data_IF_418177494787
#
_entry.id   IF_418177494787
#
_cell.length_a   1.000
_cell.length_b   1.000
_cell.length_c   1.000
_cell.angle_alpha   90.00
_cell.angle_beta   90.00
_cell.angle_gamma   90.00
#
_symmetry.space_group_name_H-M   'P 1'
#
loop_
_entity.id
_entity.type
_entity.pdbx_description
1 polymer ?
#
# COMPACT_ATOMS: atom_id res chain seq x y z
N UNK A 1 11.83 -31.02 0.81
CA UNK A 1 10.33 -30.65 0.59
C UNK A 1 10.67 -29.08 1.16
N UNK A 2 9.64 -27.77 0.42
CA UNK A 2 9.93 -26.85 0.64
C UNK A 2 8.47 -26.30 1.69
N UNK A 3 9.22 -25.77 3.06
CA UNK A 3 7.93 -25.36 3.65
C UNK A 3 7.61 -24.15 3.07
N UNK A 4 6.65 -23.48 2.51
CA UNK A 4 6.15 -21.87 2.95
C UNK A 4 5.68 -21.66 3.94
N UNK A 5 6.66 -20.68 4.91
CA UNK A 5 5.88 -20.41 5.93
C UNK A 5 4.33 -19.73 5.95
N UNK A 6 3.57 -20.02 5.36
CA UNK A 6 2.37 -18.66 5.72
C UNK A 6 2.53 -17.73 6.87
N UNK A 7 2.51 -16.58 6.54
CA UNK A 7 2.92 -15.26 7.31
C UNK A 7 1.58 -15.51 7.71
N UNK A 8 1.03 -15.15 8.75
CA UNK A 8 -0.32 -15.12 9.11
C UNK A 8 -1.20 -13.33 9.29
N UNK A 9 -1.72 -12.90 8.73
CA UNK A 9 -1.72 -11.63 8.86
C UNK A 9 -2.41 -11.13 10.61
N UNK A 10 -2.41 -10.00 11.20
CA UNK A 10 -3.03 -10.25 12.11
C UNK A 10 -4.77 -10.11 12.06
N UNK A 11 -5.04 -9.78 11.01
CA UNK A 11 -6.10 -9.18 10.76
C UNK A 11 -6.98 -10.96 10.51
N UNK A 12 -6.03 -12.12 9.88
CA UNK A 12 -6.33 -13.41 9.97
C UNK A 12 -6.43 -13.98 11.02
N UNK A 13 -5.69 -13.93 12.60
CA UNK A 13 -5.86 -14.28 13.66
C UNK A 13 -6.64 -13.88 14.25
N UNK A 14 -7.67 -12.64 14.09
CA UNK A 14 -8.67 -11.95 14.47
C UNK A 14 -9.55 -12.31 14.03
N UNK A 15 -9.47 -12.96 12.72
CA UNK A 15 -11.29 -13.94 11.98
C UNK A 15 -11.21 -14.83 12.97
N UNK A 16 -9.88 -16.12 13.08
CA UNK A 16 -10.00 -17.48 13.47
C UNK A 16 -10.53 -17.11 15.15
N UNK A 17 -9.86 -15.74 15.97
CA UNK A 17 -10.97 -15.74 16.82
C UNK A 17 -12.09 -15.48 17.20
N UNK A 18 -12.68 -14.50 16.45
CA UNK A 18 -14.06 -14.56 16.14
C UNK A 18 -15.08 -15.74 16.12
N UNK A 19 -14.24 -16.69 14.96
CA UNK A 19 -14.63 -17.61 14.48
C UNK A 19 -14.96 -18.73 15.15
N UNK A 20 -13.82 -18.73 16.24
CA UNK A 20 -13.79 -19.60 17.66
C UNK A 20 -14.87 -19.14 18.86
N UNK A 21 -14.96 -17.53 18.62
CA UNK A 21 -16.13 -16.97 19.85
C UNK A 21 -17.64 -17.38 18.98
N UNK A 22 -18.01 -17.16 17.98
CA UNK A 22 -19.34 -17.30 17.75
C UNK A 22 -19.67 -19.07 17.19
N UNK A 23 -18.88 -19.60 16.47
CA UNK A 23 -18.80 -21.43 16.78
C UNK A 23 -17.87 -21.53 18.01
N UNK A 24 -18.91 -22.45 19.13
CA UNK A 24 -18.38 -23.22 19.69
C UNK A 24 -17.88 -24.33 19.21
N UNK A 25 -17.51 -25.34 19.95
CA UNK A 25 -16.49 -27.41 19.73
C UNK A 25 -17.67 -27.50 18.81
N UNK A 26 -18.83 -27.00 18.37
CA UNK A 26 -19.63 -28.16 18.05
C UNK A 26 -20.26 -27.70 16.67
N UNK A 27 -19.47 -26.68 16.14
CA UNK A 27 -20.11 -26.28 14.60
C UNK A 27 -19.19 -27.12 13.62
N UNK A 28 -20.14 -27.46 12.65
CA UNK A 28 -19.35 -28.17 11.37
C UNK A 28 -18.43 -27.67 10.47
N UNK A 29 -17.41 -28.47 10.24
CA UNK A 29 -16.20 -27.73 9.15
C UNK A 29 -16.53 -26.65 8.27
N UNK A 30 -17.60 -27.32 7.57
CA UNK A 30 -18.36 -26.29 6.13
C UNK A 30 -18.52 -25.46 6.60
N UNK A 31 -19.47 -25.30 7.56
CA UNK A 31 -20.04 -23.90 7.76
C UNK A 31 -18.98 -23.07 8.85
N UNK A 32 -17.55 -23.33 8.96
CA UNK A 32 -16.38 -22.68 9.98
C UNK A 32 -15.83 -21.93 8.41
N UNK A 33 -15.96 -22.85 7.64
CA UNK A 33 -14.90 -22.36 6.18
C UNK A 33 -15.93 -21.17 5.54
N UNK A 34 -17.40 -21.43 5.66
CA UNK A 34 -18.22 -20.54 4.51
C UNK A 34 -18.08 -19.03 5.16
N UNK A 35 -18.43 -19.48 7.14
CA UNK A 35 -18.24 -18.31 7.66
C UNK A 35 -16.46 -17.09 7.82
N UNK A 36 -15.69 -17.90 7.86
CA UNK A 36 -14.30 -17.70 7.64
C UNK A 36 -14.33 -17.04 5.94
N UNK A 37 -14.69 -17.78 4.97
CA UNK A 37 -14.96 -16.57 3.80
C UNK A 37 -15.72 -15.47 3.66
N UNK A 38 -16.64 -15.85 4.49
CA UNK A 38 -17.62 -14.69 4.34
C UNK A 38 -17.09 -13.34 5.13
N UNK A 39 -16.26 -13.58 6.34
CA UNK A 39 -15.62 -12.68 7.07
C UNK A 39 -14.41 -11.97 6.41
N UNK A 40 -13.74 -12.77 5.67
CA UNK A 40 -12.61 -12.30 4.49
C UNK A 40 -12.93 -11.28 3.86
N UNK A 41 -14.07 -11.88 2.75
CA UNK A 41 -15.09 -11.03 1.81
C UNK A 41 -15.18 -9.70 2.74
N UNK A 42 -15.66 -9.32 4.10
CA UNK A 42 -16.11 -8.30 4.13
C UNK A 42 -14.85 -7.43 4.41
N UNK A 43 -13.74 -7.71 5.28
CA UNK A 43 -12.48 -7.04 5.47
C UNK A 43 -12.33 -6.63 4.47
N UNK A 44 -11.72 -7.44 3.34
CA UNK A 44 -11.44 -6.21 2.00
C UNK A 44 -12.69 -5.73 1.51
N UNK A 45 -13.85 -5.75 1.42
CA UNK A 45 -14.49 -4.63 1.01
C UNK A 45 -14.88 -3.73 1.80
N UNK A 46 -14.58 -3.14 3.43
CA UNK A 46 -13.93 -2.64 4.12
C UNK A 46 -12.77 -1.79 4.03
N UNK A 47 -11.93 -2.75 3.54
CA UNK A 47 -10.78 -1.77 3.15
C UNK A 47 -10.70 -1.16 1.88
N UNK A 48 -11.81 -1.42 0.76
CA UNK A 48 -11.88 -0.94 -0.13
C UNK A 48 -12.41 0.61 -0.02
N UNK A 49 -14.21 0.37 0.58
CA UNK A 49 -14.21 1.34 1.56
C UNK A 49 -13.76 2.50 1.43
N UNK A 50 -13.11 2.08 2.79
CA UNK A 50 -12.15 3.41 3.61
C UNK A 50 -10.95 3.94 2.63
N UNK A 51 -10.79 2.83 1.41
CA UNK A 51 -9.86 3.62 0.63
C UNK A 51 -10.59 4.79 -0.37
N UNK A 52 -11.91 4.30 -0.73
CA UNK A 52 -12.25 4.94 -1.48
C UNK A 52 -12.63 6.03 -0.60
N UNK A 53 -13.44 6.54 0.88
CA UNK A 53 -13.79 7.37 1.52
C UNK A 53 -12.09 8.24 1.29
N UNK A 54 -11.29 7.34 1.94
CA UNK A 54 -10.14 8.15 2.10
C UNK A 54 -9.95 8.93 0.55
N UNK A 55 -10.05 8.61 -0.62
CA UNK A 55 -9.56 9.38 -1.82
C UNK A 55 -10.65 10.23 -2.38
N UNK A 56 -11.90 10.21 -2.00
CA UNK A 56 -12.94 11.34 -1.70
C UNK A 56 -12.48 12.99 -0.87
N UNK A 57 -11.73 12.13 0.49
CA UNK A 57 -11.00 12.94 1.08
C UNK A 57 -10.07 13.87 0.97
N UNK A 58 -9.21 13.24 -0.07
CA UNK A 58 -7.96 13.69 -0.28
C UNK A 58 -8.88 14.65 -1.24
N UNK A 59 -9.71 14.25 -2.75
CA UNK A 59 -10.28 15.17 -3.62
C UNK A 59 -10.88 16.60 -2.99
N UNK A 60 -11.68 16.39 -2.05
CA UNK A 60 -12.09 17.75 -1.35
C UNK A 60 -11.09 18.42 -0.50
N UNK A 61 -10.07 18.12 -0.35
CA UNK A 61 -9.20 18.70 0.61
C UNK A 61 -8.06 19.61 -0.14
N UNK A 62 -8.23 19.12 -1.38
CA UNK A 62 -6.60 19.35 -2.43
C UNK A 62 -7.26 20.18 -3.38
N UNK A 63 -8.52 19.56 -4.26
CA UNK A 63 -8.99 20.01 -5.39
C UNK A 63 -8.54 18.51 -6.59
N UNK A 64 -8.81 18.41 -7.56
CA UNK A 64 -8.72 17.43 -8.87
C UNK A 64 -6.92 17.05 -8.59
N UNK A 65 -6.60 15.42 -8.14
CA UNK A 65 -5.15 15.22 -7.91
C UNK A 65 -4.74 14.93 -9.12
N UNK A 66 -5.64 14.94 -10.38
CA UNK A 66 -4.61 15.23 -11.74
C UNK A 66 -4.19 16.13 -11.99
N UNK A 67 -4.20 17.65 -10.82
CA UNK A 67 -3.41 18.81 -11.28
C UNK A 67 -2.04 19.00 -10.67
N UNK A 68 -1.90 17.70 -9.64
CA UNK A 68 -1.31 17.65 -8.16
C UNK A 68 0.29 16.76 -9.39
N UNK A 69 -0.47 15.50 -9.93
CA UNK A 69 0.37 14.85 -10.66
C UNK A 69 1.38 15.74 -11.84
N UNK A 70 0.27 16.46 -12.20
CA UNK A 70 0.60 17.23 -13.53
C UNK A 70 1.94 18.21 -13.12
N UNK A 71 1.47 18.89 -12.16
CA UNK A 71 1.99 20.05 -11.88
C UNK A 71 3.70 19.37 -11.04
N UNK A 72 3.91 17.79 -11.05
CA UNK A 72 5.29 17.48 -10.28
C UNK A 72 5.66 16.80 -11.96
N UNK A 73 5.26 16.99 -13.02
CA UNK A 73 5.42 16.83 -14.37
C UNK A 73 5.80 17.33 -15.06
N UNK A 74 5.60 18.38 -14.83
CA UNK A 74 5.93 20.29 -15.20
C UNK A 74 7.35 20.83 -14.25
N UNK A 75 7.30 20.26 -12.78
CA UNK A 75 8.53 20.31 -12.41
C UNK A 75 9.87 19.96 -12.59
N UNK A 76 9.63 18.43 -13.00
CA UNK A 76 10.50 17.46 -13.21
C UNK A 76 11.23 17.72 -15.00
N UNK A 77 10.11 18.49 -15.62
CA UNK A 77 10.54 19.18 -17.15
C UNK A 77 11.42 20.36 -17.23
N UNK A 78 11.11 21.30 -16.52
CA UNK A 78 12.20 22.65 -16.17
C UNK A 78 13.50 22.22 -15.27
N UNK A 79 13.69 21.41 -15.20
CA UNK A 79 15.36 20.83 -14.32
C UNK A 79 16.12 20.76 -15.28
N UNK A 80 15.68 20.11 -16.79
CA UNK A 80 15.62 19.46 -17.91
C UNK A 80 16.70 20.40 -18.68
N UNK A 81 15.68 21.86 -18.84
CA UNK A 81 16.75 23.30 -19.29
C UNK A 81 17.68 24.17 -19.11
N UNK A 82 17.54 23.96 -17.28
CA UNK A 82 18.11 24.59 -16.54
C UNK A 82 20.04 23.85 -16.52
N UNK A 83 20.09 23.17 -17.49
CA UNK A 83 21.88 22.51 -17.20
C UNK A 83 22.19 22.85 -18.89
N UNK A 84 22.30 23.95 -19.59
CA UNK A 84 22.95 24.17 -20.77
C UNK A 84 24.35 25.14 -20.18
N UNK A 85 24.88 25.17 -19.60
CA UNK A 85 26.10 25.97 -18.54
C UNK A 85 27.26 25.30 -18.47
N UNK A 86 28.11 24.39 -19.00
CA UNK A 86 29.48 25.02 -19.03
C UNK A 86 30.35 24.84 -17.73
N UNK A 87 30.95 24.03 -16.99
CA UNK A 87 32.37 23.86 -17.41
C UNK A 87 32.88 22.29 -16.86
N UNK A 88 33.33 21.44 -17.36
CA UNK A 88 34.17 20.49 -16.69
C UNK A 88 35.33 20.97 -16.00
N UNK A 89 35.18 20.63 -14.89
CA UNK A 89 36.52 21.09 -13.93
C UNK A 89 36.72 19.78 -13.15
N UNK A 90 37.54 18.98 -13.89
CA UNK A 90 38.36 18.11 -13.22
C UNK A 90 39.12 19.03 -12.51
N UNK A 91 39.52 18.35 -11.18
CA UNK A 91 40.68 18.48 -10.36
C UNK A 91 40.75 17.29 -9.86
N UNK A 92 42.16 16.64 -10.55
CA UNK A 92 42.90 16.19 -10.19
C UNK A 92 42.97 15.86 -8.68
N UNK A 93 42.62 15.04 -8.15
CA UNK A 93 43.19 14.18 -6.71
C UNK A 93 44.14 13.79 -6.91
N UNK A 94 45.35 14.11 -6.23
CA UNK A 94 46.76 13.28 -6.17
C UNK A 94 47.85 14.52 -5.99
N UNK A 95 48.53 14.31 -5.34
CA UNK A 95 48.75 13.59 -4.11
C UNK A 95 50.46 14.02 -3.37
N UNK A 96 50.56 14.13 -2.40
CA UNK A 96 51.55 14.79 -1.33
C UNK A 96 53.14 13.91 -2.22
N UNK A 97 54.46 14.95 -2.26
CA UNK A 97 55.23 14.87 -1.46
C UNK A 97 56.42 16.11 -2.46
#
# INVERSE_FOLDING_TARGET
>A
MNIQMKITSSTDLFIEDLLNATYASTADARQKTVFKEALRGLVRLSKVEQMHEMRVSLEKLIGDPSLIAMCQRTKSRQRNHATSGRWPQQMEFNQFD
#
